data_IF_954783365267
#
_entry.id   IF_954783365267
#
_cell.length_a   1.000
_cell.length_b   1.000
_cell.length_c   1.000
_cell.angle_alpha   90.00
_cell.angle_beta   90.00
_cell.angle_gamma   90.00
#
_symmetry.space_group_name_H-M   'P 1'
#
loop_
_entity.id
_entity.type
_entity.pdbx_description
1 polymer ?
#
# COMPACT_ATOMS: atom_id res chain seq x y z
N UNK A 1 -39.66 -7.17 4.94
CA UNK A 1 -38.34 -7.57 6.17
C UNK A 1 -37.99 -9.00 5.44
N UNK A 2 -38.58 -9.98 5.62
CA UNK A 2 -37.37 -11.29 5.34
C UNK A 2 -36.56 -11.25 3.94
N UNK A 3 -36.45 -10.34 3.00
CA UNK A 3 -35.29 -10.40 2.03
C UNK A 3 -33.82 -9.62 2.55
N UNK A 4 -34.30 -8.38 3.77
CA UNK A 4 -33.70 -7.65 4.34
C UNK A 4 -32.87 -8.57 5.24
N UNK A 5 -33.48 -9.27 6.45
CA UNK A 5 -32.76 -10.33 7.26
C UNK A 5 -31.69 -11.14 6.15
N UNK A 6 -32.46 -11.52 5.11
CA UNK A 6 -31.41 -12.87 4.25
C UNK A 6 -30.33 -12.24 3.80
N UNK A 7 -30.05 -10.72 3.16
CA UNK A 7 -29.72 -10.06 2.95
C UNK A 7 -28.14 -9.68 3.72
N UNK A 8 -28.67 -9.42 4.81
CA UNK A 8 -27.69 -9.29 5.94
C UNK A 8 -27.25 -10.16 6.42
N UNK A 9 -27.90 -11.87 6.66
CA UNK A 9 -27.22 -12.98 7.06
C UNK A 9 -25.79 -13.45 5.87
N UNK A 10 -26.68 -13.09 4.32
CA UNK A 10 -25.41 -13.70 3.48
C UNK A 10 -24.04 -12.75 3.53
N UNK A 11 -24.53 -10.81 3.86
CA UNK A 11 -23.71 -9.93 4.18
C UNK A 11 -22.29 -10.26 5.35
N UNK A 12 -22.88 -11.21 6.14
CA UNK A 12 -22.52 -11.33 7.32
C UNK A 12 -21.61 -13.25 6.93
N UNK A 13 -21.81 -13.88 6.42
CA UNK A 13 -21.36 -15.08 6.11
C UNK A 13 -20.19 -14.50 5.15
N UNK A 14 -20.33 -13.75 4.11
CA UNK A 14 -19.26 -13.37 2.99
C UNK A 14 -18.23 -12.42 4.11
N UNK A 15 -18.83 -11.53 4.98
CA UNK A 15 -17.73 -10.52 5.89
C UNK A 15 -16.97 -11.40 6.61
N UNK A 16 -17.68 -12.61 7.36
CA UNK A 16 -16.67 -13.52 8.17
C UNK A 16 -15.28 -14.65 7.19
N UNK A 17 -16.49 -15.04 6.11
CA UNK A 17 -15.14 -15.97 4.89
C UNK A 17 -14.11 -14.38 4.88
N UNK A 18 -14.35 -13.51 3.93
CA UNK A 18 -13.31 -12.43 3.57
C UNK A 18 -12.42 -11.96 5.08
N UNK A 19 -13.07 -12.26 6.09
CA UNK A 19 -11.85 -11.88 7.24
C UNK A 19 -11.01 -12.85 7.50
N UNK A 20 -11.32 -14.25 7.35
CA UNK A 20 -10.84 -15.40 7.63
C UNK A 20 -9.60 -15.34 6.32
N UNK A 21 -10.00 -15.67 4.90
CA UNK A 21 -8.98 -14.84 3.85
C UNK A 21 -7.66 -14.14 4.41
N UNK A 22 -8.04 -12.83 4.79
CA UNK A 22 -7.53 -11.75 4.97
C UNK A 22 -6.30 -12.15 5.89
N UNK A 23 -6.68 -12.81 7.03
CA UNK A 23 -6.18 -13.10 7.95
C UNK A 23 -4.56 -13.95 7.65
N UNK A 24 -5.19 -14.78 6.52
CA UNK A 24 -4.26 -16.27 6.28
C UNK A 24 -3.68 -15.74 4.75
N UNK A 25 -3.78 -14.80 4.21
CA UNK A 25 -3.34 -14.46 3.12
C UNK A 25 -2.80 -13.24 2.73
N UNK A 26 -3.35 -11.82 2.95
CA UNK A 26 -3.05 -10.93 3.60
C UNK A 26 -3.63 -9.89 3.89
N UNK A 27 -2.67 -9.08 4.98
CA UNK A 27 -4.02 -7.79 5.46
C UNK A 27 -4.58 -7.21 4.46
N UNK A 28 -3.78 -6.60 3.60
CA UNK A 28 -4.54 -5.98 2.37
C UNK A 28 -6.15 -6.39 1.94
N UNK A 29 -5.86 -7.61 2.51
CA UNK A 29 -7.69 -8.15 1.98
C UNK A 29 -8.64 -7.58 2.89
N UNK A 30 -8.43 -7.49 4.16
CA UNK A 30 -8.85 -7.08 5.16
C UNK A 30 -9.90 -5.83 5.41
N UNK A 31 -8.95 -4.98 4.14
CA UNK A 31 -9.26 -3.55 4.11
C UNK A 31 -10.24 -3.63 3.25
N UNK A 32 -10.42 -4.09 2.24
CA UNK A 32 -11.64 -4.36 1.21
C UNK A 32 -12.92 -5.06 1.72
N UNK A 33 -12.67 -5.68 2.65
CA UNK A 33 -14.07 -6.49 3.10
C UNK A 33 -14.89 -5.65 3.24
N UNK A 34 -15.29 -4.81 3.80
CA UNK A 34 -16.32 -3.74 4.16
C UNK A 34 -16.83 -3.61 2.57
N UNK A 35 -16.11 -3.13 1.47
CA UNK A 35 -16.06 -3.14 0.45
C UNK A 35 -16.66 -3.89 -0.65
N UNK A 36 -16.58 -5.22 -0.32
CA UNK A 36 -16.59 -6.30 -0.91
C UNK A 36 -18.33 -6.44 -0.47
N UNK A 37 -18.27 -6.87 0.95
CA UNK A 37 -19.59 -7.38 1.52
C UNK A 37 -20.88 -6.28 1.28
N UNK A 38 -20.56 -4.71 1.17
CA UNK A 38 -21.80 -3.41 1.02
C UNK A 38 -21.79 -4.12 -0.56
N UNK A 39 -20.72 -4.59 -1.57
CA UNK A 39 -21.14 -4.70 -3.10
C UNK A 39 -22.31 -5.66 -3.07
N UNK A 40 -21.60 -6.66 -2.39
CA UNK A 40 -23.19 -8.27 -2.63
C UNK A 40 -24.27 -7.31 -1.81
N UNK A 41 -24.30 -6.57 -1.19
CA UNK A 41 -25.66 -6.07 -0.99
C UNK A 41 -26.54 -5.48 -1.84
N UNK A 42 -25.05 -4.35 -2.32
CA UNK A 42 -25.84 -3.68 -3.51
C UNK A 42 -26.86 -4.63 -4.28
N UNK A 43 -25.85 -5.60 -4.87
CA UNK A 43 -26.57 -6.37 -6.50
C UNK A 43 -27.23 -7.32 -5.76
N UNK A 44 -27.55 -7.56 -4.45
CA UNK A 44 -29.32 -8.86 -4.45
C UNK A 44 -30.34 -7.16 -4.17
N UNK A 45 -30.25 -5.97 -4.05
CA UNK A 45 -30.91 -5.58 -3.79
C UNK A 45 -31.45 -4.91 -5.31
N UNK A 46 -30.29 -4.36 -6.00
CA UNK A 46 -31.01 -4.15 -7.67
C UNK A 46 -31.15 -5.64 -8.73
N UNK A 47 -30.95 -7.02 -8.01
CA UNK A 47 -31.13 -8.73 -8.69
C UNK A 47 -32.71 -8.41 -8.19
N UNK A 48 -33.28 -7.69 -6.72
CA UNK A 48 -34.52 -7.90 -6.43
C UNK A 48 -35.24 -7.28 -7.48
N UNK A 49 -34.73 -5.54 -7.69
CA UNK A 49 -35.31 -4.66 -8.01
C UNK A 49 -36.22 -5.26 -9.87
N UNK A 50 -35.08 -6.09 -10.14
CA UNK A 50 -35.27 -6.47 -11.67
C UNK A 50 -35.99 -7.73 -11.88
N UNK A 51 -35.71 -8.25 -10.72
CA UNK A 51 -36.96 -9.68 -10.30
C UNK A 51 -38.11 -10.03 -10.17
N UNK A 52 -38.46 -8.88 -9.30
CA UNK A 52 -40.21 -8.66 -8.59
C UNK A 52 -40.73 -7.72 -9.01
N UNK A 53 -41.86 -8.48 -9.46
CA UNK A 53 -42.99 -7.46 -10.33
C UNK A 53 -43.66 -7.16 -8.83
N UNK A 54 -43.28 -5.47 -8.63
CA UNK A 54 -44.04 -4.61 -7.90
C UNK A 54 -45.16 -4.62 -8.04
N UNK A 55 -46.38 -3.99 -7.10
CA UNK A 55 -47.97 -3.82 -7.42
C UNK A 55 -47.48 -2.55 -7.68
N UNK A 56 -48.66 -2.14 -8.71
CA UNK A 56 -48.59 -0.93 -9.12
C UNK A 56 -48.25 0.45 -7.75
N UNK A 57 -49.48 0.25 -6.67
CA UNK A 57 -49.15 1.28 -5.60
C UNK A 57 -48.37 0.54 -4.18
N UNK A 58 -47.25 -0.13 -4.62
CA UNK A 58 -46.58 -0.95 -3.82
C UNK A 58 -45.82 -0.05 -3.08
N UNK A 59 -46.27 0.38 -1.74
CA UNK A 59 -45.18 0.91 -0.78
C UNK A 59 -43.79 0.15 -0.62
N UNK A 60 -43.54 -0.81 -0.42
CA UNK A 60 -42.50 -2.35 -0.87
C UNK A 60 -41.15 -1.31 -1.48
N UNK A 61 -41.66 -0.75 -2.97
CA UNK A 61 -40.40 -0.62 -4.24
C UNK A 61 -40.52 0.57 -3.29
N UNK A 62 -40.88 1.41 -3.10
CA UNK A 62 -40.27 2.33 -2.21
C UNK A 62 -39.15 2.37 -0.80
N UNK A 63 -39.57 1.57 -0.47
CA UNK A 63 -38.68 0.92 0.78
C UNK A 63 -37.41 1.09 0.25
N UNK A 64 -37.65 -0.68 -0.98
CA UNK A 64 -36.58 -0.96 -1.56
C UNK A 64 -35.37 0.08 -2.29
N UNK A 65 -35.79 0.75 -3.10
CA UNK A 65 -35.25 2.20 -3.34
C UNK A 65 -34.60 2.41 -2.37
N UNK A 66 -35.25 3.02 -0.72
CA UNK A 66 -34.83 3.85 0.08
C UNK A 66 -33.40 2.67 0.69
N UNK A 67 -33.91 1.79 1.22
CA UNK A 67 -32.32 0.76 1.37
C UNK A 67 -31.15 0.24 -0.02
N UNK A 68 -31.70 0.55 -0.65
CA UNK A 68 -30.26 0.83 -1.76
C UNK A 68 -29.73 1.80 -1.77
N UNK A 69 -30.81 3.14 -1.55
CA UNK A 69 -29.79 4.22 -1.52
C UNK A 69 -28.90 4.80 -0.91
N UNK A 70 -29.50 3.78 0.39
CA UNK A 70 -28.52 3.96 1.58
C UNK A 70 -27.12 3.46 1.39
N UNK A 71 -27.91 2.33 1.01
CA UNK A 71 -26.30 1.15 0.80
C UNK A 71 -25.45 1.31 -0.20
N UNK A 72 -25.87 2.37 -1.22
CA UNK A 72 -25.11 2.51 -2.21
C UNK A 72 -23.98 3.68 -1.65
N UNK A 73 -25.03 4.39 -1.21
CA UNK A 73 -24.07 5.74 -0.21
C UNK A 73 -23.01 5.06 0.87
N UNK A 74 -23.20 4.49 1.61
CA UNK A 74 -22.41 3.70 2.18
C UNK A 74 -21.24 2.86 1.79
N UNK A 75 -21.67 2.20 0.49
CA UNK A 75 -21.07 1.42 -0.16
C UNK A 75 -19.53 2.49 -0.80
N UNK A 76 -19.94 3.53 -1.23
CA UNK A 76 -19.33 4.76 -1.85
C UNK A 76 -18.20 4.99 -1.02
N UNK A 77 -18.79 4.91 0.06
CA UNK A 77 -17.83 5.76 1.47
C UNK A 77 -16.61 4.40 1.64
N UNK A 78 -17.31 3.53 2.11
CA UNK A 78 -16.08 2.24 1.80
C UNK A 78 -15.52 2.49 1.18
N UNK A 79 -15.80 2.60 -0.43
CA UNK A 79 -14.53 1.68 -1.90
C UNK A 79 -13.33 3.65 -1.42
N UNK A 80 -13.75 4.38 -1.13
CA UNK A 80 -13.58 5.70 -1.08
C UNK A 80 -12.22 5.75 0.25
N UNK A 81 -12.76 5.05 1.35
CA UNK A 81 -12.35 5.15 2.95
C UNK A 81 -10.68 3.88 2.48
N UNK A 82 -10.84 2.53 1.46
CA UNK A 82 -10.21 1.30 1.30
C UNK A 82 -9.20 1.98 0.44
N UNK A 83 -10.00 2.93 -0.76
CA UNK A 83 -8.53 3.68 -1.69
C UNK A 83 -7.81 4.72 -0.58
N UNK A 84 -8.29 5.56 -0.28
CA UNK A 84 -7.49 6.65 0.54
C UNK A 84 -5.92 5.33 1.37
N UNK A 85 -6.41 4.62 2.35
CA UNK A 85 -5.87 3.49 3.18
C UNK A 85 -4.61 3.02 2.05
N UNK A 86 -4.47 2.30 0.83
CA UNK A 86 -4.28 1.94 0.19
C UNK A 86 -3.09 2.65 -0.88
N UNK A 87 -3.84 3.77 -0.85
CA UNK A 87 -2.73 4.99 -1.28
C UNK A 87 -1.72 5.23 -0.24
N UNK A 88 -2.13 5.15 0.86
CA UNK A 88 -1.56 5.99 1.67
C UNK A 88 -0.48 4.62 2.33
N UNK A 89 -0.83 3.47 2.56
CA UNK A 89 0.22 2.29 2.62
C UNK A 89 1.38 2.52 1.57
N UNK A 90 0.73 2.06 0.07
CA UNK A 90 1.32 1.73 -0.68
C UNK A 90 2.69 2.99 -0.64
N UNK A 91 2.02 4.78 -0.99
CA UNK A 91 3.02 5.56 -0.45
C UNK A 91 3.67 5.93 0.23
N UNK A 92 4.23 5.06 1.05
CA UNK A 92 5.07 4.91 2.10
C UNK A 92 6.31 4.02 1.69
N UNK A 93 5.88 2.57 1.40
CA UNK A 93 6.91 1.78 0.96
C UNK A 93 7.21 2.40 -0.20
N UNK A 94 6.88 2.59 -1.46
CA UNK A 94 7.29 3.80 -2.91
C UNK A 94 8.58 4.83 -2.46
N UNK A 95 8.39 5.38 -1.42
CA UNK A 95 9.17 6.37 -0.85
C UNK A 95 10.48 5.70 -0.09
N UNK A 96 10.20 4.55 0.56
CA UNK A 96 11.30 4.07 0.88
C UNK A 96 11.90 3.45 0.28
N UNK A 97 11.47 2.84 -1.53
CA UNK A 97 12.41 2.37 -2.36
C UNK A 97 12.83 2.88 -3.36
N UNK A 98 11.92 4.21 -3.27
CA UNK A 98 12.65 5.72 -4.27
C UNK A 98 14.00 6.16 -3.37
N UNK A 99 14.30 6.09 -2.16
CA UNK A 99 15.33 6.46 -1.17
C UNK A 99 16.24 5.43 -1.78
N UNK A 100 16.15 4.01 -1.79
CA UNK A 100 16.74 2.90 -1.91
C UNK A 100 17.88 2.99 -3.11
N UNK A 101 16.94 3.26 -3.88
CA UNK A 101 17.11 3.55 -5.31
C UNK A 101 18.61 4.71 -5.76
N UNK A 102 17.28 5.77 -5.11
CA UNK A 102 18.63 7.04 -4.98
C UNK A 102 19.77 6.82 -4.42
N UNK A 103 19.98 6.52 -3.50
CA UNK A 103 21.23 6.06 -2.68
C UNK A 103 21.94 5.16 -3.24
N UNK A 104 21.47 4.53 -4.03
CA UNK A 104 22.19 3.03 -5.01
C UNK A 104 22.79 3.95 -5.98
N UNK A 105 21.94 4.51 -6.97
CA UNK A 105 22.45 5.07 -7.95
C UNK A 105 23.22 6.41 -7.89
N UNK A 106 23.35 6.79 -6.14
CA UNK A 106 24.37 7.70 -6.22
C UNK A 106 25.87 7.07 -5.75
N UNK A 107 25.66 6.02 -4.86
CA UNK A 107 27.02 5.63 -4.69
C UNK A 107 27.82 4.98 -6.15
N UNK A 108 26.65 3.98 -6.94
CA UNK A 108 27.35 3.88 -8.25
C UNK A 108 28.36 5.19 -9.41
N UNK A 109 27.70 6.06 -9.11
CA UNK A 109 28.02 7.20 -9.68
C UNK A 109 29.54 7.48 -8.81
N UNK A 110 29.48 7.32 -7.65
CA UNK A 110 30.21 7.91 -7.06
C UNK A 110 32.03 7.17 -7.25
N UNK A 111 31.21 5.28 -7.30
CA UNK A 111 31.84 4.67 -7.59
C UNK A 111 32.91 4.46 -9.01
N UNK A 112 31.98 4.93 -9.58
CA UNK A 112 32.23 5.04 -11.02
C UNK A 112 33.47 6.09 -11.18
N UNK A 113 32.79 7.00 -10.82
CA UNK A 113 34.00 8.03 -10.86
C UNK A 113 35.43 8.01 -10.06
N UNK A 114 35.41 7.58 -8.84
CA UNK A 114 36.61 6.95 -8.30
C UNK A 114 37.27 6.06 -9.23
N UNK A 115 36.85 5.08 -9.72
CA UNK A 115 37.37 4.16 -10.27
C UNK A 115 38.32 4.95 -12.20
N UNK A 116 37.40 5.92 -12.47
CA UNK A 116 37.75 6.61 -13.39
C UNK A 116 38.89 7.58 -13.06
N UNK A 117 38.73 7.86 -11.87
CA UNK A 117 40.26 9.48 -11.07
C UNK A 117 41.16 8.26 -10.77
N UNK A 118 41.03 7.39 -10.52
CA UNK A 118 41.92 6.10 -10.50
C UNK A 118 42.66 5.13 -11.59
N UNK A 119 42.09 5.37 -12.09
CA UNK A 119 42.63 5.17 -13.51
C UNK A 119 43.51 6.06 -14.46
N UNK A 120 43.04 7.38 -13.88
CA UNK A 120 43.80 8.41 -14.67
C UNK A 120 45.25 8.34 -14.75
N UNK A 121 45.99 7.90 -15.18
CA UNK A 121 47.60 7.69 -15.01
C UNK A 121 48.45 9.00 -14.34
N UNK A 122 47.79 10.13 -15.08
CA UNK A 122 48.33 11.72 -14.56
C UNK A 122 47.90 11.84 -13.23
N UNK A 123 46.48 11.52 -12.78
CA UNK A 123 46.46 12.03 -11.49
C UNK A 123 47.01 11.04 -10.32
N UNK A 124 46.86 9.61 -10.79
CA UNK A 124 47.72 8.63 -9.51
C UNK A 124 49.03 9.13 -9.43
N UNK A 125 49.56 9.44 -10.53
CA UNK A 125 50.92 10.35 -10.13
C UNK A 125 51.16 11.64 -9.57
N UNK A 126 50.25 12.41 -9.55
CA UNK A 126 49.77 13.37 -8.61
C UNK A 126 49.39 13.05 -7.45
N UNK A 127 48.60 12.42 -7.28
CA UNK A 127 48.37 11.87 -5.59
C UNK A 127 49.26 11.46 -4.97
N UNK A 128 50.25 10.40 -6.00
CA UNK A 128 51.73 9.81 -5.38
C UNK A 128 52.37 10.44 -5.18
N UNK A 129 53.14 11.71 -5.80
CA UNK A 129 54.12 13.09 -5.69
C UNK A 129 53.28 13.87 -4.19
N UNK A 130 52.05 14.45 -4.15
CA UNK A 130 51.54 15.09 -3.25
C UNK A 130 51.38 13.73 -1.60
N UNK A 131 51.52 12.50 -1.80
CA UNK A 131 51.48 11.48 -0.53
C UNK A 131 52.76 11.65 -0.07
N UNK A 132 53.92 11.93 -0.92
CA UNK A 132 55.51 11.90 -1.16
C UNK A 132 55.46 13.93 -0.18
N UNK A 133 54.79 14.57 -0.77
CA UNK A 133 54.84 15.97 -0.38
C UNK A 133 54.50 16.12 1.05
N UNK A 134 52.92 15.63 1.85
CA UNK A 134 52.55 15.38 2.62
C UNK A 134 52.34 14.12 3.43
N UNK A 135 53.20 13.79 4.06
CA UNK A 135 53.15 12.68 4.56
C UNK A 135 52.10 12.79 5.77
N UNK A 136 50.94 12.21 5.44
CA UNK A 136 50.19 12.66 7.11
C UNK A 136 50.65 11.89 8.17
N UNK A 137 51.15 12.10 9.06
CA UNK A 137 51.43 11.26 10.15
C UNK A 137 50.06 11.02 10.60
N UNK A 138 49.76 9.57 10.69
CA UNK A 138 48.98 8.47 10.73
C UNK A 138 49.77 8.62 12.03
N UNK A 139 48.98 8.96 13.12
CA UNK A 139 49.22 9.10 14.42
C UNK A 139 49.00 8.02 15.09
N UNK A 140 49.50 7.05 14.89
CA UNK A 140 49.08 5.36 15.45
C UNK A 140 49.07 5.72 17.29
N UNK A 141 47.70 5.54 17.49
CA UNK A 141 47.06 5.63 18.43
C UNK A 141 47.03 4.25 19.56
N UNK A 142 48.39 3.64 19.36
CA UNK A 142 48.60 2.22 20.12
C UNK A 142 49.76 2.66 21.52
N UNK A 143 49.02 2.97 21.86
CA UNK A 143 49.16 2.72 23.69
C UNK A 143 48.56 3.95 24.22
N UNK A 144 47.45 3.73 25.12
CA UNK A 144 47.68 3.18 26.27
C UNK A 144 46.43 2.55 26.60
N UNK A 145 46.34 1.35 27.03
CA UNK A 145 45.62 0.37 28.09
C UNK A 145 45.71 -0.40 28.34
N UNK A 146 47.30 -0.56 28.55
CA UNK A 146 47.20 -2.00 29.91
C UNK A 146 47.49 -0.95 31.60
N UNK A 147 46.58 -1.50 32.07
CA UNK A 147 46.44 -1.51 33.47
C UNK A 147 44.97 -1.32 34.17
#
# INVERSE_FOLDING_TARGET
MAFLAMTIVVMGIVATLLYYIGIKVSYSYILYTPSITLSIGVCLYIGKLFTINYPVEGLPIVFDILILSILCAVWIFAIVEAFIIDVFEQGKEMKADAKYLLSQASSYNIRWMMEKIASNRIVAKWIKSFLIKFPLKLEDNRNENNW
#
